data_IF_182053975340
#
_entry.id   IF_182053975340
#
_cell.length_a   1.000
_cell.length_b   1.000
_cell.length_c   1.000
_cell.angle_alpha   90.00
_cell.angle_beta   90.00
_cell.angle_gamma   90.00
#
_symmetry.space_group_name_H-M   'P 1'
#
loop_
_entity.id
_entity.type
_entity.pdbx_description
1 polymer ?
#
# COMPACT_ATOMS: atom_id res chain seq x y z
N UNK A 1 -9.82 -26.46 4.28
CA UNK A 1 -9.02 -27.32 3.98
C UNK A 1 -7.08 -26.68 4.78
N UNK A 2 -6.41 -27.39 5.23
CA UNK A 2 -5.29 -26.90 6.01
C UNK A 2 -4.60 -25.85 4.72
N UNK A 3 -3.86 -26.37 3.48
CA UNK A 3 -3.42 -25.65 2.33
C UNK A 3 -4.17 -24.14 2.21
N UNK A 4 -5.67 -24.03 2.12
CA UNK A 4 -6.39 -22.59 1.96
C UNK A 4 -5.62 -21.67 3.00
N UNK A 5 -5.31 -21.95 4.34
CA UNK A 5 -5.16 -21.07 5.25
C UNK A 5 -3.66 -21.20 5.24
N UNK A 6 -2.84 -21.96 5.07
CA UNK A 6 -1.54 -21.61 4.63
C UNK A 6 -1.46 -20.79 3.89
N UNK A 7 -1.98 -21.01 2.26
CA UNK A 7 -2.15 -19.69 1.25
C UNK A 7 -2.55 -18.09 1.63
N UNK A 8 -3.44 -18.40 2.47
CA UNK A 8 -3.46 -16.89 2.68
C UNK A 8 -2.69 -16.21 3.81
N UNK A 9 -1.74 -17.17 5.30
CA UNK A 9 -0.98 -16.55 5.40
C UNK A 9 0.47 -16.18 4.51
N UNK A 10 0.64 -16.93 3.77
CA UNK A 10 1.26 -17.01 3.16
C UNK A 10 1.50 -15.15 1.94
N UNK A 11 0.42 -15.25 1.16
CA UNK A 11 0.04 -14.22 0.67
C UNK A 11 0.18 -13.01 1.20
N UNK A 12 -0.36 -12.72 2.66
CA UNK A 12 -0.64 -12.04 3.43
C UNK A 12 1.01 -11.17 3.89
N UNK A 13 1.39 -12.51 4.13
CA UNK A 13 3.33 -12.68 4.69
C UNK A 13 4.06 -11.57 3.72
N UNK A 14 3.88 -12.22 2.55
CA UNK A 14 4.85 -12.15 1.37
C UNK A 14 4.54 -10.23 0.93
N UNK A 15 2.94 -10.34 0.91
CA UNK A 15 2.41 -8.53 0.94
C UNK A 15 3.31 -7.70 2.37
N UNK A 16 3.07 -7.78 3.16
CA UNK A 16 3.74 -7.52 4.93
C UNK A 16 5.10 -7.39 4.52
N UNK A 17 5.74 -8.32 3.87
CA UNK A 17 7.23 -8.12 3.59
C UNK A 17 7.69 -7.45 2.13
N UNK A 18 6.98 -7.12 1.63
CA UNK A 18 6.86 -6.32 -0.15
C UNK A 18 6.77 -4.91 0.69
N UNK A 19 5.75 -4.65 1.28
CA UNK A 19 5.67 -2.87 1.68
C UNK A 19 6.84 -2.84 2.95
N UNK A 20 7.18 -3.75 3.69
CA UNK A 20 8.49 -3.78 4.70
C UNK A 20 9.82 -2.98 3.90
N UNK A 21 9.77 -3.49 2.71
CA UNK A 21 11.19 -3.50 1.90
C UNK A 21 10.54 -1.79 1.24
N UNK A 22 9.35 -1.58 0.60
CA UNK A 22 9.43 -0.26 0.55
C UNK A 22 9.40 0.92 1.68
N UNK A 23 9.17 0.44 2.89
CA UNK A 23 9.30 1.20 3.80
C UNK A 23 11.03 1.58 4.15
N UNK A 24 11.29 0.48 4.21
CA UNK A 24 12.74 0.75 4.70
C UNK A 24 13.66 1.28 3.28
N UNK A 25 13.51 1.12 2.00
CA UNK A 25 13.77 1.93 0.80
C UNK A 25 13.65 3.14 1.48
N UNK A 26 12.52 4.17 1.57
CA UNK A 26 11.81 5.32 2.02
C UNK A 26 12.78 5.68 2.77
N UNK A 27 13.17 5.14 3.80
CA UNK A 27 13.77 4.83 4.82
C UNK A 27 15.21 5.31 4.85
N UNK A 28 16.22 4.46 4.05
CA UNK A 28 17.50 4.17 3.95
C UNK A 28 18.20 4.54 2.65
N UNK A 29 16.87 5.18 1.47
CA UNK A 29 17.16 5.96 0.06
C UNK A 29 16.50 7.29 0.35
N UNK A 30 16.33 7.80 1.69
CA UNK A 30 15.31 9.02 2.09
C UNK A 30 15.02 10.12 0.99
N UNK A 31 16.21 10.92 0.49
CA UNK A 31 16.18 11.81 -0.34
C UNK A 31 16.05 11.65 -1.97
N UNK A 32 16.01 10.59 -2.75
CA UNK A 32 15.85 9.96 -4.00
C UNK A 32 14.21 9.80 -4.05
N UNK A 33 13.40 9.40 -3.21
CA UNK A 33 11.92 9.46 -3.04
C UNK A 33 11.31 10.53 -2.57
N UNK A 34 11.52 10.94 -1.53
CA UNK A 34 11.44 12.73 -1.23
C UNK A 34 11.41 13.49 -2.31
N UNK A 35 12.04 13.27 -3.43
CA UNK A 35 12.79 14.22 -4.73
C UNK A 35 11.66 14.04 -5.70
N UNK A 36 11.19 12.85 -6.01
CA UNK A 36 9.84 12.44 -6.23
C UNK A 36 8.43 13.02 -5.75
N UNK A 37 8.23 12.83 -4.55
CA UNK A 37 6.96 13.55 -4.28
C UNK A 37 7.17 14.73 -3.96
N UNK A 38 8.20 15.77 -3.89
CA UNK A 38 8.32 16.83 -4.20
C UNK A 38 7.76 17.42 -5.78
N UNK A 39 8.74 16.73 -6.75
CA UNK A 39 8.08 17.07 -8.16
C UNK A 39 6.76 16.32 -8.34
N UNK A 40 5.87 15.88 -7.85
CA UNK A 40 4.75 15.66 -7.87
C UNK A 40 3.93 16.47 -7.68
N UNK A 41 4.32 16.83 -6.01
CA UNK A 41 3.50 17.81 -5.84
C UNK A 41 3.87 19.56 -6.37
N UNK A 42 4.84 19.86 -6.44
CA UNK A 42 4.97 21.23 -7.19
C UNK A 42 4.37 21.14 -8.86
N UNK A 43 4.29 20.10 -9.26
CA UNK A 43 4.19 20.29 -10.44
C UNK A 43 4.54 20.90 -11.78
N UNK A 44 5.98 21.46 -11.63
CA UNK A 44 6.21 21.41 -12.56
C UNK A 44 6.65 20.96 -13.96
N UNK A 45 6.89 19.42 -13.90
CA UNK A 45 7.02 18.33 -14.67
C UNK A 45 5.67 18.60 -15.82
N UNK A 46 4.47 18.87 -15.02
CA UNK A 46 3.10 18.71 -16.03
C UNK A 46 3.27 19.71 -16.75
N UNK A 47 3.11 19.34 -18.60
CA UNK A 47 3.13 20.48 -19.04
C UNK A 47 2.03 21.91 -19.16
N UNK A 48 2.89 22.80 -19.61
CA UNK A 48 2.23 24.08 -19.71
C UNK A 48 1.29 24.25 -20.59
N UNK A 49 0.81 23.53 -21.60
CA UNK A 49 -0.57 23.86 -22.03
C UNK A 49 -1.90 23.21 -20.95
N UNK A 50 -1.27 22.51 -20.13
CA UNK A 50 -1.89 21.71 -18.90
C UNK A 50 -3.26 22.63 -17.90
N UNK A 51 -3.87 22.83 -17.99
CA UNK A 51 -4.55 23.64 -17.04
C UNK A 51 -4.80 23.40 -15.63
N UNK A 52 -3.91 22.55 -15.01
CA UNK A 52 -4.05 22.05 -13.64
C UNK A 52 -3.32 22.58 -12.63
N UNK A 53 -2.31 23.32 -13.47
CA UNK A 53 -0.98 23.49 -12.75
C UNK A 53 -1.39 24.58 -11.19
N UNK A 54 -2.23 24.86 -11.48
CA UNK A 54 -3.10 25.80 -9.82
C UNK A 54 -3.03 24.87 -8.73
N UNK A 55 -3.18 23.76 -8.97
CA UNK A 55 -3.10 22.80 -8.05
C UNK A 55 -1.75 22.20 -6.81
N UNK A 56 -0.97 22.55 -7.80
CA UNK A 56 0.60 22.78 -7.11
C UNK A 56 0.53 22.87 -5.25
N UNK A 57 1.54 22.48 -5.05
CA UNK A 57 1.62 22.70 -3.38
C UNK A 57 3.35 22.70 -3.38
N UNK A 58 3.68 24.09 -3.15
CA UNK A 58 4.70 24.73 -3.25
C UNK A 58 6.05 24.66 -2.34
N UNK A 59 5.24 24.17 -0.89
CA UNK A 59 5.39 24.47 0.34
C UNK A 59 6.28 23.43 0.65
N UNK A 60 7.50 23.46 1.07
CA UNK A 60 8.48 22.21 1.62
C UNK A 60 8.21 21.53 2.95
N UNK A 61 7.06 22.39 3.22
CA UNK A 61 6.70 21.44 4.94
C UNK A 61 5.51 20.73 5.02
N UNK A 62 5.00 21.22 3.82
CA UNK A 62 4.05 20.01 3.38
C UNK A 62 4.36 18.74 2.71
N UNK A 63 5.31 19.22 1.29
CA UNK A 63 6.45 17.87 0.72
C UNK A 63 6.45 16.74 1.98
N UNK A 64 7.13 17.41 2.63
CA UNK A 64 7.61 16.99 3.85
C UNK A 64 6.88 16.30 4.51
N UNK A 65 6.24 16.19 5.23
CA UNK A 65 4.82 15.78 5.73
C UNK A 65 3.59 14.99 4.82
N UNK A 66 3.63 15.00 3.74
CA UNK A 66 3.21 14.21 2.80
C UNK A 66 4.13 13.13 2.68
N UNK A 67 5.11 13.06 2.62
CA UNK A 67 6.03 12.12 2.07
C UNK A 67 6.55 11.49 3.44
N UNK A 68 6.53 11.64 5.10
CA UNK A 68 6.49 11.23 5.86
C UNK A 68 4.77 10.49 6.18
N UNK A 69 3.70 10.72 5.71
CA UNK A 69 2.51 10.52 5.88
C UNK A 69 2.75 9.32 4.64
N UNK A 70 3.19 9.18 3.89
CA UNK A 70 3.66 7.85 2.98
C UNK A 70 4.27 6.86 3.60
N UNK A 71 5.35 7.09 4.38
CA UNK A 71 6.41 6.07 4.77
C UNK A 71 5.77 5.92 6.51
N UNK A 72 5.39 6.26 7.04
CA UNK A 72 4.22 6.02 8.17
C UNK A 72 3.23 5.10 7.54
N UNK A 73 2.69 5.07 6.62
CA UNK A 73 0.90 4.57 6.20
C UNK A 73 2.05 3.42 5.99
N UNK A 74 3.18 2.79 5.11
CA UNK A 74 3.61 1.93 4.75
C UNK A 74 3.91 0.79 6.33
N UNK A 75 4.86 1.44 6.87
CA UNK A 75 5.32 0.98 8.06
C UNK A 75 3.93 0.58 8.94
N UNK A 76 3.03 0.93 9.15
CA UNK A 76 1.20 0.24 9.28
C UNK A 76 0.96 -0.54 8.90
N UNK A 77 0.73 -0.49 7.44
CA UNK A 77 0.37 -1.66 6.60
C UNK A 77 1.16 -2.71 6.66
N UNK A 78 2.16 -2.47 6.60
CA UNK A 78 3.96 -3.61 6.62
C UNK A 78 3.29 -4.57 8.63
N UNK A 79 3.50 -3.61 9.07
CA UNK A 79 3.21 -3.98 10.49
C UNK A 79 2.09 -4.86 10.98
N UNK A 80 0.63 -4.52 10.50
CA UNK A 80 -0.72 -4.15 10.46
C UNK A 80 -0.79 -6.10 9.39
N UNK A 81 -0.13 -6.76 8.49
CA UNK A 81 0.00 -7.50 7.55
C UNK A 81 0.89 -8.74 8.50
N UNK A 82 1.86 -8.12 9.07
CA UNK A 82 2.77 -8.99 9.79
C UNK A 82 2.19 -9.74 10.89
N UNK A 83 1.56 -8.46 11.40
CA UNK A 83 0.65 -9.38 12.97
C UNK A 83 -0.49 -9.91 12.39
N UNK A 84 -1.11 -9.70 11.38
CA UNK A 84 -2.48 -10.67 11.22
C UNK A 84 -1.84 -12.09 10.21
N UNK A 85 -0.92 -11.61 9.78
CA UNK A 85 0.09 -13.04 9.06
C UNK A 85 0.62 -14.40 10.61
N UNK A 86 0.92 -13.68 11.43
CA UNK A 86 1.26 -14.43 12.64
C UNK A 86 -0.03 -14.72 13.36
N UNK A 87 -1.39 -13.94 13.88
CA UNK A 87 -2.34 -14.07 14.38
C UNK A 87 -3.31 -15.69 14.04
N UNK A 88 -2.99 -15.40 12.29
CA UNK A 88 -3.66 -16.65 11.50
C UNK A 88 -2.68 -18.34 11.71
N UNK A 89 -1.30 -17.67 11.55
CA UNK A 89 -0.95 -18.66 11.39
C UNK A 89 -0.92 -19.36 13.13
N UNK A 90 -0.91 -18.46 14.32
CA UNK A 90 -1.67 -19.47 15.36
C UNK A 90 -2.78 -19.85 15.66
N UNK A 91 -3.74 -19.60 14.92
CA UNK A 91 -4.76 -20.31 14.51
C UNK A 91 -4.96 -21.24 13.42
N UNK A 92 -3.96 -21.31 13.08
CA UNK A 92 -4.09 -22.03 11.53
C UNK A 92 -4.83 -23.30 11.62
N UNK A 93 -4.83 -24.19 12.88
CA UNK A 93 -5.61 -25.37 13.14
C UNK A 93 -6.82 -25.64 13.38
N UNK A 94 -6.89 -24.17 14.29
CA UNK A 94 -8.49 -24.04 15.20
C UNK A 94 -9.45 -24.44 14.44
N UNK A 95 -10.46 -24.13 14.79
CA UNK A 95 -11.83 -24.30 13.84
C UNK A 95 -12.03 -22.71 13.58
N UNK A 96 -13.00 -23.08 12.33
CA UNK A 96 -13.00 -21.99 11.11
C UNK A 96 -13.71 -20.00 12.19
N UNK A 97 -14.02 -20.49 12.98
CA UNK A 97 -14.98 -19.58 14.02
C UNK A 97 -13.01 -18.51 14.17
N UNK A 98 -12.30 -19.24 14.76
CA UNK A 98 -10.94 -18.66 15.66
C UNK A 98 -10.31 -17.83 14.32
N UNK A 99 -9.87 -19.41 13.50
CA UNK A 99 -9.31 -18.28 12.17
C UNK A 99 -10.13 -17.16 11.29
N UNK A 100 -11.35 -17.21 11.57
CA UNK A 100 -11.90 -16.02 10.81
C UNK A 100 -11.58 -14.97 11.25
N UNK A 101 -11.74 -14.56 12.94
CA UNK A 101 -11.47 -13.50 13.91
C UNK A 101 -10.09 -13.26 13.75
N UNK A 102 -8.88 -14.19 13.69
CA UNK A 102 -7.59 -13.99 13.26
C UNK A 102 -7.00 -12.93 11.96
N UNK A 103 -8.05 -13.04 11.42
CA UNK A 103 -7.88 -12.05 9.88
C UNK A 103 -7.69 -10.49 10.37
N UNK A 104 -8.39 -10.09 11.20
CA UNK A 104 -8.82 -8.63 10.93
C UNK A 104 -7.35 -7.59 10.89
N UNK A 105 -6.65 -7.89 11.25
CA UNK A 105 -5.56 -7.25 11.26
C UNK A 105 -5.04 -7.58 9.97
N UNK A 106 -4.68 -8.08 9.50
CA UNK A 106 -4.14 -8.64 7.62
C UNK A 106 -4.95 -8.39 7.07
N UNK A 107 -6.83 -8.00 7.19
CA UNK A 107 -7.88 -7.40 6.44
C UNK A 107 -7.65 -5.97 6.82
N UNK A 108 -7.21 -4.79 8.02
CA UNK A 108 -7.17 -3.73 7.86
C UNK A 108 -5.90 -3.74 7.40
N UNK A 109 -4.45 -4.16 7.12
CA UNK A 109 -3.12 -3.95 6.76
C UNK A 109 -3.50 -3.88 5.04
N UNK A 110 -3.94 -4.67 4.75
CA UNK A 110 -4.02 -4.82 3.00
C UNK A 110 -5.12 -3.37 2.85
N UNK A 111 -5.92 -3.43 3.51
CA UNK A 111 -7.09 -2.15 3.19
C UNK A 111 -6.66 -0.66 3.38
N UNK A 112 -5.37 -0.03 4.02
CA UNK A 112 -4.53 0.36 4.29
C UNK A 112 -3.65 0.77 2.72
N UNK A 113 -3.08 -0.44 2.82
CA UNK A 113 -1.88 -0.59 1.30
C UNK A 113 -3.27 -0.24 0.24
N UNK A 114 -3.75 -0.63 0.20
CA UNK A 114 -4.98 -0.48 -0.98
C UNK A 114 -5.29 0.91 -0.90
N UNK A 115 -5.92 1.53 -0.06
CA UNK A 115 -5.94 3.26 0.15
C UNK A 115 -4.49 3.76 0.12
N UNK A 116 -3.81 3.70 0.32
CA UNK A 116 -2.39 3.90 -0.26
C UNK A 116 -2.14 4.76 -1.34
N UNK A 117 -2.16 3.22 -2.16
CA UNK A 117 -2.01 3.04 -3.81
C UNK A 117 -2.76 3.81 -4.31
N UNK A 118 -4.03 2.85 -4.34
CA UNK A 118 -5.04 3.53 -5.13
C UNK A 118 -5.60 4.90 -4.85
N UNK A 119 -5.68 5.52 -3.41
CA UNK A 119 -6.20 6.47 -2.85
C UNK A 119 -4.88 8.15 -3.10
N UNK A 120 -4.03 7.32 -2.52
CA UNK A 120 -2.78 8.23 -2.27
C UNK A 120 -1.97 8.39 -3.88
N UNK A 121 -1.97 7.07 -4.65
CA UNK A 121 -0.72 7.24 -5.76
C UNK A 121 -1.68 7.24 -6.86
N UNK A 122 -2.46 6.53 -7.36
CA UNK A 122 -3.24 6.32 -8.47
C UNK A 122 -4.19 7.70 -8.61
N UNK A 123 -5.22 7.79 -7.69
CA UNK A 123 -5.87 9.18 -7.41
C UNK A 123 -5.53 10.38 -6.94
N UNK A 124 -5.00 10.71 -5.82
CA UNK A 124 -4.32 11.50 -5.59
C UNK A 124 -2.49 12.11 -6.42
N UNK A 125 -2.34 11.32 -6.73
CA UNK A 125 -0.66 11.47 -7.30
C UNK A 125 -1.17 11.76 -8.72
N UNK A 126 -1.76 10.75 -9.56
CA UNK A 126 -2.26 10.52 -10.75
C UNK A 126 -3.13 11.17 -11.54
N UNK A 127 -4.43 11.14 -10.68
CA UNK A 127 -5.07 12.42 -11.33
C UNK A 127 -5.56 13.92 -10.99
N UNK A 128 -5.31 13.70 -9.72
CA UNK A 128 -4.97 15.48 -8.95
C UNK A 128 -3.99 16.01 -9.22
N UNK A 129 -2.91 15.31 -9.15
CA UNK A 129 -1.52 16.00 -9.57
C UNK A 129 -0.76 16.22 -10.83
N UNK A 130 -1.68 15.26 -11.99
CA UNK A 130 -1.22 14.96 -13.08
C UNK A 130 -0.08 13.57 -13.69
N UNK A 131 0.43 13.30 -12.31
CA UNK A 131 1.75 12.42 -12.38
C UNK A 131 1.58 11.48 -12.94
N UNK A 132 0.73 10.93 -14.51
CA UNK A 132 0.67 10.50 -15.61
C UNK A 132 1.10 11.28 -16.95
N UNK A 133 0.80 12.69 -16.58
CA UNK A 133 1.41 13.33 -17.95
C UNK A 133 2.85 14.29 -18.08
N UNK A 134 3.85 13.30 -16.48
CA UNK A 134 4.53 14.11 -16.73
C UNK A 134 5.75 12.59 -16.55
N UNK A 135 6.12 12.21 -18.16
CA UNK A 135 6.28 10.83 -18.59
C UNK A 135 7.49 10.28 -17.78
N UNK A 136 8.49 10.90 -16.98
CA UNK A 136 9.64 10.95 -16.19
C UNK A 136 9.02 10.49 -14.81
N UNK A 137 7.92 10.89 -14.55
CA UNK A 137 7.34 10.55 -12.94
C UNK A 137 6.20 9.71 -12.67
N UNK A 138 5.83 9.19 -13.94
CA UNK A 138 4.93 8.30 -13.90
C UNK A 138 4.88 7.16 -12.81
N UNK A 139 4.29 7.04 -12.11
CA UNK A 139 4.48 6.04 -11.28
C UNK A 139 2.98 4.72 -10.81
N UNK A 140 2.02 5.55 -11.82
CA UNK A 140 0.92 5.16 -11.55
C UNK A 140 0.73 3.97 -12.14
N UNK A 141 1.21 3.21 -13.14
CA UNK A 141 1.22 1.83 -13.83
C UNK A 141 2.21 1.17 -12.58
N UNK A 142 2.90 1.35 -11.80
CA UNK A 142 3.74 0.92 -10.72
C UNK A 142 2.47 -0.01 -9.49
N UNK A 143 1.89 1.51 -9.17
CA UNK A 143 0.53 1.34 -8.20
C UNK A 143 -0.25 0.77 -8.27
N UNK A 144 -0.53 0.86 -9.81
CA UNK A 144 -2.03 -0.27 -9.96
C UNK A 144 -1.48 -1.25 -10.02
N UNK A 145 -0.08 -2.01 -10.05
CA UNK A 145 0.16 -3.45 -9.87
C UNK A 145 0.33 -3.64 -8.75
N UNK A 146 0.70 -2.94 -7.50
CA UNK A 146 0.77 -2.92 -6.36
C UNK A 146 -0.29 -3.19 -5.82
N UNK A 147 -1.41 -2.13 -6.17
CA UNK A 147 -2.90 -2.00 -5.41
C UNK A 147 -4.04 -3.37 -6.40
N UNK A 148 -3.99 -3.80 -6.77
CA UNK A 148 -4.28 -5.00 -7.50
C UNK A 148 -4.29 -6.16 -6.83
N UNK A 149 -2.69 -6.23 -6.36
CA UNK A 149 -1.98 -7.48 -5.74
C UNK A 149 -2.75 -7.55 -4.35
N UNK A 150 -2.74 -6.25 -3.58
CA UNK A 150 -3.24 -5.75 -2.34
C UNK A 150 -4.74 -6.38 -2.60
N UNK A 151 -5.51 -6.12 -3.27
CA UNK A 151 -6.90 -6.26 -3.73
C UNK A 151 -7.37 -7.16 -3.87
N UNK A 152 -6.34 -8.61 -4.70
CA UNK A 152 -6.68 -9.57 -4.59
C UNK A 152 -6.72 -10.37 -3.47
N UNK A 153 -5.35 -10.07 -2.59
CA UNK A 153 -5.27 -10.89 -1.55
C UNK A 153 -6.10 -10.43 -0.64
N UNK A 154 -6.63 -9.45 -0.83
CA UNK A 154 -7.93 -8.91 0.37
C UNK A 154 -9.10 -9.63 0.31
N UNK A 155 -9.36 -10.08 -1.11
CA UNK A 155 -10.92 -11.11 -1.59
C UNK A 155 -10.35 -12.31 -0.81
N UNK A 156 -9.12 -12.77 -1.41
CA UNK A 156 -8.67 -14.65 -1.23
C UNK A 156 -9.39 -14.36 0.38
N UNK A 157 -8.30 -13.29 1.57
CA UNK A 157 -8.27 -13.57 2.99
C UNK A 157 -9.92 -13.37 3.46
N UNK A 158 -10.38 -12.52 3.06
CA UNK A 158 -11.84 -12.23 3.32
C UNK A 158 -12.87 -13.45 2.84
N UNK A 159 -12.99 -14.18 1.93
CA UNK A 159 -13.30 -15.71 1.87
C UNK A 159 -13.63 -16.38 2.83
N UNK A 160 -15.33 -17.22 3.25
CA UNK A 160 -14.46 -17.97 4.44
C UNK A 160 -14.20 -19.03 4.37
N UNK A 161 -13.85 -19.16 5.61
CA UNK A 161 -12.91 -21.15 5.85
C UNK A 161 -13.76 -21.74 6.81
N UNK A 162 -13.82 -22.96 6.08
CA UNK A 162 -14.53 -23.98 6.75
C UNK A 162 -13.19 -24.92 7.54
N UNK A 163 -13.84 -25.59 8.55
CA UNK A 163 -13.24 -26.20 9.91
C UNK A 163 -12.02 -27.29 8.72
N UNK A 164 -10.75 -27.30 9.27
CA UNK A 164 -9.98 -28.18 8.91
C UNK A 164 -10.14 -29.90 9.57
N UNK A 165 -10.34 -30.94 8.95
CA UNK A 165 -10.93 -32.17 9.04
C UNK A 165 -9.58 -32.33 9.15
#
# INVERSE_FOLDING_TARGET
MLAIRLAKISCVAVIGFYVALVAFGNLSDYWTNFAFVTEVLDMDAVPAASAIRWRAVTSPVLHQAGYILIIATEVVTAALCALGAIAMARQVRAKAQPFQAAKSMAVAGLTLGFLLFEGGFVAVGGEWFGMWQARDLDAVPSAFRVLMTMLGVLIFVSLKDEDVR
#
